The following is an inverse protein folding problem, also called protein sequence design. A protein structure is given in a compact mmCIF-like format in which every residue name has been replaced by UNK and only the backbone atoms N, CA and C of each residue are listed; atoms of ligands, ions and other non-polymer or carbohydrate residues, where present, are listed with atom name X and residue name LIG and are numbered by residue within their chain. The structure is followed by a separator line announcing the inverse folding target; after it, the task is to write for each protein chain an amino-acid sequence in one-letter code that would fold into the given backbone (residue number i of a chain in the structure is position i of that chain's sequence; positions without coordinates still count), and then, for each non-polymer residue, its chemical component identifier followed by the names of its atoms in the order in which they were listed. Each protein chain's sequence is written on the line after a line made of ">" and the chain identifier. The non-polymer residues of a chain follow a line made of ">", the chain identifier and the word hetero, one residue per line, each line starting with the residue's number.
data_IF_895098393313
#
_entry.id   IF_895098393313
#
_cell.length_a   1.000
_cell.length_b   1.000
_cell.length_c   1.000
_cell.angle_alpha   90.00
_cell.angle_beta   90.00
_cell.angle_gamma   90.00
#
_symmetry.space_group_name_H-M   'P 1'
#
loop_
_entity.id
_entity.type
_entity.pdbx_description
1 polymer ?
#
# COMPACT_ATOMS: atom_id res chain seq x y z
N UNK A 1 7.44 -17.91 32.19
CA UNK A 1 6.85 -19.21 31.51
C UNK A 1 5.34 -19.09 30.97
N UNK A 2 4.79 -18.39 31.58
CA UNK A 2 3.08 -18.57 31.25
C UNK A 2 2.68 -17.51 30.39
N UNK A 3 3.67 -16.25 30.19
CA UNK A 3 3.46 -15.51 29.11
C UNK A 3 4.26 -15.72 27.41
N UNK A 4 4.59 -16.76 27.69
CA UNK A 4 4.90 -17.43 26.04
C UNK A 4 3.67 -18.08 25.09
N UNK A 5 2.74 -18.16 26.32
CA UNK A 5 1.54 -19.13 25.75
C UNK A 5 0.68 -18.13 24.70
N UNK A 6 0.92 -17.25 25.19
CA UNK A 6 -0.34 -16.22 24.97
C UNK A 6 -0.09 -14.79 24.09
N UNK A 7 1.21 -15.82 23.30
CA UNK A 7 1.42 -14.87 22.09
C UNK A 7 1.73 -15.87 20.14
N UNK A 8 1.23 -17.36 21.25
CA UNK A 8 0.57 -17.34 19.95
C UNK A 8 -0.34 -17.16 18.74
N UNK A 9 -1.49 -17.05 19.42
CA UNK A 9 -2.61 -16.27 18.81
C UNK A 9 -2.03 -14.80 17.71
N UNK A 10 -1.12 -13.99 18.04
CA UNK A 10 -0.39 -12.72 17.46
C UNK A 10 0.40 -13.64 16.28
N UNK A 11 1.07 -14.76 16.78
CA UNK A 11 1.86 -14.98 15.76
C UNK A 11 1.13 -15.92 14.67
N UNK A 12 0.01 -16.40 15.12
CA UNK A 12 -0.97 -17.03 14.36
C UNK A 12 -1.83 -16.31 13.48
N UNK A 13 -2.25 -15.35 14.07
CA UNK A 13 -2.52 -13.91 13.19
C UNK A 13 -1.65 -13.32 11.56
N UNK A 14 -0.28 -13.52 12.03
CA UNK A 14 1.16 -12.87 11.22
C UNK A 14 0.51 -13.91 10.27
N UNK A 15 1.03 -15.15 10.61
CA UNK A 15 1.03 -16.29 9.77
C UNK A 15 -0.21 -16.77 8.61
N UNK A 16 -1.60 -16.43 9.28
CA UNK A 16 -3.14 -16.16 8.98
C UNK A 16 -2.59 -15.07 7.99
N UNK A 17 -1.91 -14.38 7.85
CA UNK A 17 -2.12 -13.37 6.87
C UNK A 17 -0.95 -13.66 5.90
N UNK A 18 0.30 -14.16 5.78
CA UNK A 18 0.78 -14.69 5.19
C UNK A 18 -0.25 -16.37 4.38
N UNK A 19 -0.31 -16.59 5.06
CA UNK A 19 -1.30 -18.13 4.53
C UNK A 19 -2.44 -17.93 3.52
N UNK A 20 -2.79 -16.34 4.14
CA UNK A 20 -4.38 -15.42 3.28
C UNK A 20 -3.53 -15.16 2.22
N UNK A 21 -2.28 -14.84 2.04
CA UNK A 21 -1.16 -14.10 0.84
C UNK A 21 -1.19 -15.51 0.20
N UNK A 22 -0.58 -16.07 0.92
CA UNK A 22 -0.24 -17.96 0.05
C UNK A 22 -1.76 -18.19 -0.54
N UNK A 23 -2.42 -18.73 0.07
CA UNK A 23 -4.36 -18.83 -0.35
C UNK A 23 -4.78 -17.81 -1.34
N UNK A 24 -4.98 -16.55 -1.17
CA UNK A 24 -5.34 -15.32 -1.72
C UNK A 24 -4.80 -15.54 -3.00
N UNK A 25 -3.09 -16.10 -3.12
CA UNK A 25 -2.25 -16.19 -4.59
C UNK A 25 -2.87 -17.64 -5.25
N UNK A 26 -3.00 -18.62 -4.54
CA UNK A 26 -3.53 -19.98 -4.80
C UNK A 26 -4.92 -19.75 -5.60
N UNK A 27 -6.13 -18.57 -4.61
CA UNK A 27 -7.69 -19.00 -5.23
C UNK A 27 -7.60 -17.60 -6.11
N UNK A 28 -6.72 -16.36 -6.36
CA UNK A 28 -6.66 -15.75 -7.13
C UNK A 28 -5.99 -16.91 -8.10
N UNK A 29 -4.82 -17.34 -8.34
CA UNK A 29 -4.10 -18.12 -9.30
C UNK A 29 -5.23 -18.65 -10.65
N UNK A 30 -6.38 -19.35 -10.58
CA UNK A 30 -6.73 -19.94 -10.92
C UNK A 30 -7.49 -18.30 -12.38
N UNK A 31 -8.12 -17.39 -11.92
CA UNK A 31 -8.69 -16.06 -12.16
C UNK A 31 -7.75 -14.78 -13.00
N UNK A 32 -6.72 -14.54 -11.98
CA UNK A 32 -5.75 -13.82 -12.22
C UNK A 32 -5.04 -14.64 -13.29
N UNK A 33 -4.76 -16.15 -13.71
CA UNK A 33 -3.89 -16.63 -14.67
C UNK A 33 -4.68 -16.69 -16.07
N UNK A 34 -6.09 -17.00 -15.43
CA UNK A 34 -7.13 -16.68 -17.07
C UNK A 34 -7.25 -15.63 -17.62
N UNK A 35 -6.72 -14.31 -17.15
CA UNK A 35 -7.19 -13.16 -17.24
C UNK A 35 -5.58 -12.44 -17.95
N UNK A 36 -4.74 -13.09 -17.43
CA UNK A 36 -2.80 -13.18 -17.40
C UNK A 36 -3.02 -14.08 -18.86
N UNK A 37 -3.65 -15.01 -19.07
CA UNK A 37 -3.40 -15.49 -20.50
C UNK A 37 -4.30 -15.70 -21.37
N UNK A 38 -5.59 -14.52 -20.84
CA UNK A 38 -6.23 -14.05 -21.89
C UNK A 38 -5.98 -12.63 -22.57
N UNK A 39 -4.56 -12.40 -21.50
CA UNK A 39 -4.07 -10.97 -22.53
C UNK A 39 -2.40 -11.27 -22.59
N UNK A 40 -1.56 -12.08 -22.28
CA UNK A 40 -0.62 -12.86 -22.74
C UNK A 40 -1.03 -12.81 -24.83
N UNK A 41 -0.35 -12.35 -25.07
CA UNK A 41 -0.01 -12.14 -26.85
C UNK A 41 0.49 -13.92 -26.60
N UNK A 42 0.00 -14.48 -27.99
CA UNK A 42 0.35 -16.04 -28.56
C UNK A 42 1.95 -15.76 -28.19
N UNK A 43 2.63 -16.62 -27.73
CA UNK A 43 4.40 -16.46 -27.25
C UNK A 43 5.05 -16.83 -29.08
N UNK A 44 4.00 -17.41 -30.01
CA UNK A 44 4.41 -17.56 -31.40
C UNK A 44 3.93 -15.89 -32.64
N UNK A 45 3.40 -15.16 -31.67
CA UNK A 45 3.03 -13.87 -32.23
C UNK A 45 3.74 -13.00 -31.93
N UNK A 46 4.54 -12.70 -31.25
CA UNK A 46 5.09 -12.10 -30.82
C UNK A 46 6.69 -11.30 -32.07
N UNK A 47 6.72 -10.31 -31.97
CA UNK A 47 7.97 -9.98 -32.57
C UNK A 47 8.76 -10.19 -32.01
N UNK A 48 10.33 -11.35 -32.62
CA UNK A 48 11.16 -11.78 -31.93
C UNK A 48 12.15 -10.42 -32.17
N UNK A 49 11.42 -9.36 -31.79
CA UNK A 49 12.81 -7.84 -32.25
C UNK A 49 12.27 -6.79 -31.28
N UNK A 50 11.06 -6.70 -30.46
CA UNK A 50 10.90 -5.65 -29.80
C UNK A 50 12.29 -5.81 -28.58
N UNK A 51 13.07 -4.98 -28.32
CA UNK A 51 14.23 -5.19 -27.43
C UNK A 51 13.36 -4.69 -25.68
N UNK A 52 13.65 -5.91 -24.86
CA UNK A 52 13.41 -5.98 -23.76
C UNK A 52 13.59 -4.51 -23.23
N UNK A 53 12.93 -3.91 -22.59
CA UNK A 53 13.23 -2.80 -21.59
C UNK A 53 14.22 -3.37 -20.75
N UNK A 54 15.37 -2.76 -20.83
CA UNK A 54 16.54 -3.12 -20.17
C UNK A 54 16.21 -2.84 -18.91
N UNK A 55 16.92 -3.08 -18.07
CA UNK A 55 17.01 -2.67 -16.32
C UNK A 55 18.45 -2.83 -16.65
N UNK A 56 18.96 -1.56 -16.19
CA UNK A 56 20.25 -0.97 -15.72
C UNK A 56 20.75 -0.77 -14.49
N UNK A 57 21.88 -0.70 -13.86
CA UNK A 57 22.12 -0.03 -12.86
C UNK A 57 22.58 1.86 -13.08
N UNK A 58 22.74 2.03 -14.00
CA UNK A 58 22.09 3.32 -14.18
C UNK A 58 20.67 3.53 -14.44
N UNK A 59 19.83 3.21 -14.40
CA UNK A 59 18.79 3.38 -14.84
C UNK A 59 18.02 3.01 -13.34
N UNK A 60 18.62 2.29 -12.36
CA UNK A 60 18.28 2.52 -11.24
C UNK A 60 19.03 3.02 -10.11
N UNK A 61 19.87 3.78 -10.36
CA UNK A 61 20.87 5.18 -9.98
C UNK A 61 19.61 6.14 -10.02
N UNK A 62 19.10 6.47 -11.41
CA UNK A 62 18.27 7.57 -12.11
C UNK A 62 16.98 7.63 -11.21
N UNK A 63 16.24 6.81 -10.92
CA UNK A 63 15.28 5.75 -10.11
C UNK A 63 15.66 6.29 -8.75
N UNK A 64 16.72 6.04 -8.02
CA UNK A 64 16.86 6.39 -6.90
C UNK A 64 16.95 7.73 -7.29
N UNK A 65 17.48 8.73 -7.34
CA UNK A 65 17.68 10.31 -7.99
C UNK A 65 16.24 11.04 -7.72
N UNK A 66 15.22 10.42 -8.71
CA UNK A 66 14.23 11.14 -9.54
C UNK A 66 12.87 10.74 -8.04
N UNK A 67 13.29 9.62 -6.98
CA UNK A 67 11.96 9.15 -6.16
C UNK A 67 12.66 9.90 -4.94
N UNK A 68 13.73 10.85 -5.00
CA UNK A 68 14.08 11.40 -3.37
C UNK A 68 13.47 12.21 -3.14
N UNK A 69 12.68 13.17 -4.14
CA UNK A 69 11.71 14.51 -3.87
C UNK A 69 10.90 13.66 -3.01
N UNK A 70 10.09 12.81 -3.08
CA UNK A 70 9.36 12.00 -2.12
C UNK A 70 9.87 11.41 -0.81
N UNK A 71 11.28 11.28 -0.60
CA UNK A 71 11.49 10.45 0.43
C UNK A 71 11.13 11.46 1.68
N UNK A 72 11.21 12.77 1.89
CA UNK A 72 10.16 13.44 3.38
C UNK A 72 9.06 12.56 3.67
N UNK A 73 8.39 13.38 2.51
CA UNK A 73 7.00 12.52 2.82
C UNK A 73 6.71 11.01 3.38
N UNK A 74 7.61 10.31 2.75
CA UNK A 74 7.63 8.90 3.13
C UNK A 74 8.28 8.67 4.22
N UNK A 75 9.44 9.62 4.84
CA UNK A 75 10.11 8.99 6.14
C UNK A 75 8.87 9.69 6.99
N UNK A 76 8.44 10.64 7.17
CA UNK A 76 7.47 11.36 7.99
C UNK A 76 6.11 10.19 8.03
N UNK A 77 5.84 9.40 6.94
CA UNK A 77 4.67 8.50 6.94
C UNK A 77 5.18 7.66 7.30
N UNK A 78 6.66 7.05 7.34
CA UNK A 78 6.77 5.45 8.13
C UNK A 78 7.06 5.93 9.99
N UNK A 79 7.64 7.18 9.98
CA UNK A 79 7.80 7.78 11.39
C UNK A 79 6.32 7.32 12.17
N UNK A 80 5.38 7.95 11.81
CA UNK A 80 4.12 7.86 12.07
C UNK A 80 3.63 6.33 11.97
N UNK A 81 3.69 5.68 11.27
CA UNK A 81 3.02 4.22 11.10
C UNK A 81 4.04 3.37 12.39
N UNK A 82 5.30 3.69 12.24
CA UNK A 82 6.28 2.65 13.88
C UNK A 82 5.81 3.69 15.08
N UNK A 83 5.38 4.96 15.16
CA UNK A 83 5.23 5.40 16.85
C UNK A 83 3.57 4.55 17.19
N UNK A 84 2.67 4.65 15.97
CA UNK A 84 1.27 4.34 16.59
C UNK A 84 1.18 2.92 16.74
N UNK A 85 2.40 1.81 16.20
CA UNK A 85 2.52 0.56 15.91
C UNK A 85 3.07 0.22 17.54
N UNK A 86 4.21 1.32 17.67
CA UNK A 86 4.60 1.24 19.13
C UNK A 86 3.75 1.69 20.25
N UNK A 87 2.93 2.51 20.26
CA UNK A 87 1.57 2.81 21.15
C UNK A 87 0.26 1.79 21.22
N UNK A 88 0.03 0.91 19.93
CA UNK A 88 -0.56 -0.34 20.00
C UNK A 88 0.12 -1.60 20.55
N UNK A 89 1.00 -1.28 21.40
CA UNK A 89 1.91 -2.45 22.16
C UNK A 89 2.28 -3.54 21.18
N UNK A 90 2.53 -3.29 19.96
CA UNK A 90 3.11 -4.56 18.77
C UNK A 90 4.89 -4.13 19.27
N UNK A 91 5.50 -5.64 19.46
CA UNK A 91 6.80 -5.40 19.91
C UNK A 91 7.55 -4.73 18.44
N UNK A 92 9.07 -4.67 18.70
CA UNK A 92 9.81 -3.79 17.61
C UNK A 92 10.08 -5.02 16.37
N UNK A 93 9.96 -6.11 16.61
CA UNK A 93 10.29 -7.09 15.98
C UNK A 93 8.68 -7.51 14.63
N UNK A 94 7.53 -7.37 16.16
CA UNK A 94 6.42 -7.41 15.29
C UNK A 94 6.00 -6.36 14.04
N UNK A 95 6.69 -4.98 14.66
CA UNK A 95 6.26 -3.70 13.70
C UNK A 95 7.60 -4.10 12.32
N UNK A 96 8.83 -4.30 12.65
CA UNK A 96 10.01 -4.35 11.45
C UNK A 96 9.12 -5.48 10.15
N UNK A 97 8.73 -6.64 10.67
CA UNK A 97 8.74 -7.45 10.12
C UNK A 97 7.49 -7.08 9.29
N UNK A 98 6.00 -6.43 9.66
CA UNK A 98 5.09 -5.91 9.18
C UNK A 98 5.64 -4.63 8.27
N UNK A 99 6.24 -3.98 8.49
CA UNK A 99 7.05 -2.74 7.38
C UNK A 99 7.75 -3.20 6.34
N UNK A 100 8.52 -4.66 6.39
CA UNK A 100 9.54 -5.15 5.46
C UNK A 100 9.10 -6.28 4.59
N UNK A 101 7.50 -6.57 4.88
CA UNK A 101 7.46 -8.00 4.64
C UNK A 101 5.51 -7.04 3.91
N UNK A 102 5.05 -6.38 4.51
CA UNK A 102 3.58 -6.06 4.04
C UNK A 102 3.72 -5.23 3.41
N UNK A 103 5.08 -4.10 2.86
CA UNK A 103 5.07 -2.85 2.25
C UNK A 103 4.02 -2.01 2.15
N UNK A 104 2.51 -1.61 2.78
CA UNK A 104 1.61 -1.43 2.17
C UNK A 104 1.39 -0.40 2.82
N UNK A 105 2.12 0.73 3.19
CA UNK A 105 2.23 1.90 4.14
C UNK A 105 0.54 2.48 4.38
N UNK A 106 -0.29 2.39 3.15
CA UNK A 106 -1.77 3.26 3.72
C UNK A 106 -2.71 2.03 4.39
N UNK A 107 -2.74 0.88 3.76
CA UNK A 107 -3.14 -0.39 4.49
C UNK A 107 -2.92 -0.90 5.69
N UNK A 108 -1.06 -0.54 6.01
CA UNK A 108 -0.78 -0.77 7.38
C UNK A 108 -1.39 0.41 8.32
N UNK A 109 -1.73 1.85 7.93
CA UNK A 109 -2.21 2.81 8.98
C UNK A 109 -3.77 2.03 9.12
N UNK A 110 -4.28 1.62 8.39
CA UNK A 110 -6.19 1.56 8.53
C UNK A 110 -6.15 0.38 8.98
N UNK A 111 -4.83 -1.01 9.09
CA UNK A 111 -4.65 -1.93 9.77
C UNK A 111 -4.74 -1.90 11.06
N UNK A 112 -4.07 -0.91 11.82
CA UNK A 112 -3.33 0.07 12.80
C UNK A 112 -4.97 0.51 13.74
N UNK A 113 -5.21 1.10 12.83
CA UNK A 113 -6.98 1.73 13.15
C UNK A 113 -7.90 0.63 13.80
N UNK A 114 -7.68 -0.38 12.89
CA UNK A 114 -8.60 -1.71 13.12
C UNK A 114 -7.97 -2.65 14.00
N UNK A 115 -6.76 -2.34 14.74
CA UNK A 115 -5.95 -3.35 15.43
C UNK A 115 -6.94 -3.25 16.65
N UNK A 116 -6.80 -4.54 17.04
CA UNK A 116 -7.69 -4.74 18.62
C UNK A 116 -6.73 -6.12 19.39
N UNK A 117 -6.75 -6.12 20.60
CA UNK A 117 -6.32 -7.59 21.33
C UNK A 117 -6.81 -8.91 21.01
N UNK A 118 -8.40 -8.91 20.60
CA UNK A 118 -8.78 -10.06 20.58
C UNK A 118 -8.93 -10.35 19.16
N UNK A 119 -8.42 -11.21 18.35
CA UNK A 119 -8.51 -11.51 16.88
C UNK A 119 -10.13 -12.74 16.95
N UNK A 120 -11.20 -12.26 15.76
CA UNK A 120 -11.82 -13.07 16.14
C UNK A 120 -11.89 -13.59 13.91
N UNK A 121 -12.51 -14.16 13.74
CA UNK A 121 -12.40 -14.56 12.31
C UNK A 121 -13.08 -13.65 11.52
N UNK A 122 -14.22 -12.73 12.36
CA UNK A 122 -15.24 -11.78 11.65
C UNK A 122 -14.16 -10.64 11.25
N UNK A 123 -12.61 -10.53 12.20
CA UNK A 123 -12.20 -9.46 12.38
C UNK A 123 -10.84 -9.71 11.17
N UNK A 124 -10.86 -10.68 11.09
CA UNK A 124 -9.36 -10.94 10.07
C UNK A 124 -10.14 -10.86 8.57
N UNK A 125 -11.44 -11.19 8.67
CA UNK A 125 -12.10 -11.34 7.49
C UNK A 125 -11.99 -9.53 7.20
N UNK A 126 -12.72 -8.80 8.18
CA UNK A 126 -13.14 -7.44 7.87
C UNK A 126 -11.53 -6.72 7.39
N UNK A 127 -10.54 -7.22 8.38
CA UNK A 127 -9.07 -6.18 8.25
C UNK A 127 -8.99 -6.76 6.67
N UNK A 128 -8.89 -7.66 5.96
CA UNK A 128 -8.42 -8.56 4.97
C UNK A 128 -8.93 -7.58 3.61
N UNK A 129 -10.35 -7.39 3.52
CA UNK A 129 -11.61 -6.88 2.77
C UNK A 129 -11.19 -5.18 2.80
N UNK A 130 -10.69 -4.57 4.20
CA UNK A 130 -10.65 -3.22 4.10
C UNK A 130 -9.12 -3.05 3.08
N UNK A 131 -8.44 -3.66 3.68
CA UNK A 131 -6.68 -4.06 3.41
C UNK A 131 -7.09 -4.25 1.78
N UNK A 132 -7.75 -5.09 1.33
CA UNK A 132 -8.06 -4.84 0.24
C UNK A 132 -8.54 -4.14 -0.55
N UNK A 133 -9.58 -3.50 -0.56
CA UNK A 133 -10.63 -2.71 -0.85
C UNK A 133 -9.37 -1.26 -1.30
N UNK A 134 -8.39 -0.66 -0.32
CA UNK A 134 -7.39 0.66 -0.26
C UNK A 134 -6.28 0.17 -0.92
N UNK A 135 -5.89 -1.16 -1.30
CA UNK A 135 -5.08 -1.47 -1.96
C UNK A 135 -5.55 -1.82 -3.30
N UNK A 136 -6.81 -2.02 -4.28
CA UNK A 136 -7.46 -2.10 -5.14
C UNK A 136 -6.95 -1.50 -6.44
N UNK A 137 -6.27 -0.09 -5.89
CA UNK A 137 -5.51 0.81 -6.83
C UNK A 137 -4.35 0.24 -7.35
N UNK A 138 -3.85 -0.48 -7.00
CA UNK A 138 -2.58 -1.13 -7.17
C UNK A 138 -2.28 -2.35 -8.47
N UNK A 139 -3.94 -2.50 -8.43
CA UNK A 139 -4.33 -3.47 -9.81
C UNK A 139 -4.12 -3.02 -10.88
N UNK A 140 -4.86 -1.51 -11.20
CA UNK A 140 -4.89 -0.68 -12.16
C UNK A 140 -3.10 -0.37 -12.37
N UNK A 141 -2.65 0.60 -11.52
CA UNK A 141 -1.43 0.99 -11.43
C UNK A 141 -0.63 -0.15 -12.09
N UNK A 142 -0.40 -1.46 -11.66
CA UNK A 142 0.36 -2.60 -11.86
C UNK A 142 -0.23 -2.91 -13.86
N UNK A 143 -1.71 -3.30 -13.85
CA UNK A 143 -1.72 -3.05 -15.02
C UNK A 143 -1.02 -1.97 -16.03
N UNK A 144 -1.41 -1.09 -15.86
CA UNK A 144 -0.86 0.11 -16.81
C UNK A 144 1.15 -0.28 -17.14
N UNK A 145 1.37 -0.95 -16.41
CA UNK A 145 2.92 -1.56 -16.37
C UNK A 145 3.09 -2.55 -17.01
N UNK A 146 2.04 -3.36 -17.54
CA UNK A 146 2.26 -4.93 -18.34
C UNK A 146 3.00 -4.71 -19.51
N UNK A 147 3.29 -3.25 -20.70
CA UNK A 147 4.33 -3.42 -21.47
C UNK A 147 5.47 -3.08 -21.24
N UNK A 148 5.81 -2.93 -19.93
CA UNK A 148 7.55 -3.24 -19.46
C UNK A 148 7.88 -4.36 -18.85
N UNK A 149 6.78 -4.92 -18.20
CA UNK A 149 6.72 -6.23 -17.17
C UNK A 149 6.54 -7.65 -18.18
N UNK A 150 5.66 -7.38 -19.66
CA UNK A 150 5.30 -8.61 -19.86
C UNK A 150 6.43 -9.45 -20.27
N UNK A 151 7.71 -8.86 -20.55
CA UNK A 151 8.90 -8.97 -21.71
C UNK A 151 9.78 -10.18 -20.40
N UNK A 152 8.95 -9.84 -18.78
CA UNK A 152 10.07 -10.31 -18.13
C UNK A 152 9.07 -11.93 -17.25
N UNK A 153 10.02 -12.74 -17.06
CA UNK A 153 9.64 -14.20 -16.27
C UNK A 153 8.96 -13.78 -15.09
N UNK A 154 8.20 -13.98 -14.89
CA UNK A 154 7.11 -14.09 -13.84
C UNK A 154 7.28 -14.30 -12.30
N UNK A 155 8.54 -14.29 -11.69
CA UNK A 155 9.06 -15.30 -10.93
C UNK A 155 9.65 -13.15 -10.95
N UNK A 156 10.53 -12.81 -11.75
CA UNK A 156 11.26 -11.42 -11.45
C UNK A 156 10.10 -10.60 -11.90
N UNK A 157 9.03 -10.70 -12.34
CA UNK A 157 7.99 -9.49 -12.03
C UNK A 157 7.60 -9.67 -10.93
N UNK A 158 7.20 -10.81 -10.18
CA UNK A 158 6.90 -11.07 -8.62
C UNK A 158 7.72 -10.13 -7.69
N UNK A 159 9.27 -10.37 -7.92
CA UNK A 159 9.95 -9.40 -6.99
C UNK A 159 10.45 -7.96 -6.97
N UNK A 160 9.67 -7.46 -8.83
CA UNK A 160 9.37 -6.27 -8.83
C UNK A 160 8.22 -5.43 -8.20
N UNK A 161 6.92 -6.67 -8.71
CA UNK A 161 6.01 -5.93 -7.40
C UNK A 161 5.78 -5.93 -6.55
N UNK A 162 7.20 -6.34 -5.38
CA UNK A 162 6.97 -6.82 -4.20
C UNK A 162 7.33 -5.21 -3.76
N UNK A 163 7.92 -4.72 -4.53
CA UNK A 163 8.83 -3.06 -3.97
C UNK A 163 7.83 -1.64 -4.85
N UNK A 164 6.72 -2.32 -5.48
CA UNK A 164 5.81 -1.45 -6.36
C UNK A 164 5.03 -0.81 -5.51
N UNK A 165 4.88 0.38 -5.71
CA UNK A 165 4.39 1.67 -4.58
C UNK A 165 4.07 2.79 -5.89
N UNK A 166 2.77 3.34 -5.04
CA UNK A 166 2.34 4.44 -6.00
C UNK A 166 3.65 5.76 -6.56
N UNK A 167 3.86 5.79 -5.32
CA UNK A 167 5.50 6.61 -5.49
C UNK A 167 6.48 6.53 -6.83
N UNK A 168 7.08 5.12 -6.81
CA UNK A 168 7.38 4.48 -8.30
C UNK A 168 6.59 4.42 -9.13
N UNK A 169 5.74 4.19 -8.95
CA UNK A 169 4.89 3.64 -10.47
C UNK A 169 4.62 5.45 -11.12
N UNK A 170 4.54 6.33 -10.09
CA UNK A 170 4.54 7.85 -10.68
C UNK A 170 5.68 8.13 -11.30
N UNK A 171 6.74 7.65 -10.89
CA UNK A 171 8.12 8.13 -11.79
C UNK A 171 8.11 7.51 -12.77
N UNK A 172 8.47 5.84 -12.86
CA UNK A 172 8.75 4.93 -13.81
C UNK A 172 7.04 6.06 -14.95
N UNK A 173 5.80 6.20 -14.73
CA UNK A 173 5.20 5.74 -15.66
C UNK A 173 5.25 7.62 -16.77
N UNK A 174 5.90 8.78 -15.62
CA UNK A 174 6.57 9.81 -15.92
C UNK A 174 7.80 9.64 -17.13
N UNK A 175 8.38 9.17 -16.52
CA UNK A 175 9.59 8.41 -17.23
C UNK A 175 9.44 8.03 -18.63
N UNK A 176 8.71 7.43 -18.63
CA UNK A 176 8.09 6.35 -19.66
C UNK A 176 7.30 6.95 -20.62
N UNK A 177 7.02 8.46 -20.64
CA UNK A 177 6.14 9.61 -20.88
C UNK A 177 7.08 10.53 -21.74
N UNK A 178 8.18 10.56 -20.84
CA UNK A 178 9.27 10.83 -21.39
C UNK A 178 10.38 10.53 -22.21
N UNK A 179 10.00 9.34 -22.72
CA UNK A 179 10.46 8.44 -23.86
C UNK A 179 11.37 7.41 -23.17
N UNK A 180 11.36 7.47 -21.47
CA UNK A 180 12.12 6.60 -21.67
C UNK A 180 11.87 5.19 -21.29
N UNK A 181 12.68 3.97 -21.32
CA UNK A 181 12.39 2.61 -21.44
C UNK A 181 13.12 1.78 -20.59
N UNK A 182 13.86 1.82 -19.95
CA UNK A 182 14.52 1.52 -18.75
C UNK A 182 13.82 1.20 -18.07
N UNK A 183 13.44 0.09 -17.40
CA UNK A 183 12.33 -0.43 -16.26
C UNK A 183 13.50 -0.57 -14.72
N UNK A 184 15.02 -0.22 -14.92
CA UNK A 184 15.66 -0.03 -13.28
C UNK A 184 14.72 1.26 -12.87
N UNK A 185 14.72 2.44 -13.77
CA UNK A 185 14.23 3.51 -12.87
C UNK A 185 12.76 3.09 -12.05
N UNK A 186 12.04 2.05 -12.02
CA UNK A 186 10.94 1.82 -11.44
C UNK A 186 11.31 0.67 -9.95
N UNK A 187 12.47 0.11 -10.63
CA UNK A 187 13.17 -1.03 -9.53
C UNK A 187 14.10 -0.31 -8.64
N UNK A 188 15.03 0.48 -9.37
CA UNK A 188 15.84 1.30 -8.34
C UNK A 188 15.17 2.41 -7.16
N UNK A 189 14.12 3.39 -7.47
CA UNK A 189 13.36 4.04 -7.16
C UNK A 189 12.38 2.98 -5.40
N UNK A 190 11.84 1.87 -5.91
CA UNK A 190 10.76 1.08 -5.02
C UNK A 190 11.94 0.32 -4.32
N UNK A 191 12.92 0.17 -4.40
CA UNK A 191 14.59 -0.54 -3.42
C UNK A 191 14.63 0.81 -2.49
N UNK A 192 14.92 1.92 -3.05
CA UNK A 192 15.25 3.24 -2.48
C UNK A 192 13.92 3.41 -1.44
N UNK A 193 12.66 3.60 -1.61
CA UNK A 193 11.82 3.75 -0.86
C UNK A 193 11.87 2.54 -0.02
N UNK A 194 11.84 1.15 -0.41
CA UNK A 194 11.62 0.71 0.84
C UNK A 194 12.43 0.30 1.92
N UNK A 195 13.57 0.68 1.46
CA UNK A 195 14.73 0.87 2.62
C UNK A 195 14.54 2.20 3.46
N UNK A 196 14.08 3.09 2.84
CA UNK A 196 14.45 4.27 3.91
C UNK A 196 12.81 4.41 4.47
N UNK A 197 11.75 3.23 4.37
CA UNK A 197 10.27 2.83 4.82
C UNK A 197 10.76 1.80 5.69
N UNK A 198 11.67 1.12 6.17
CA UNK A 198 11.66 0.30 6.69
C UNK A 198 12.65 0.85 8.13
N UNK A 199 13.77 1.38 7.36
CA UNK A 199 14.62 2.18 8.71
C UNK A 199 14.10 3.34 9.24
N UNK A 200 13.35 4.08 8.73
CA UNK A 200 12.42 5.17 9.24
C UNK A 200 11.19 4.45 10.13
N UNK A 201 10.84 3.65 10.18
CA UNK A 201 9.54 2.90 10.53
C UNK A 201 10.31 2.26 12.28
N UNK A 202 11.51 1.99 12.07
CA UNK A 202 11.99 1.51 12.94
C UNK A 202 12.84 2.61 13.66
N UNK A 203 13.15 3.73 13.39
CA UNK A 203 13.39 5.03 14.25
C UNK A 203 11.70 5.67 14.44
N UNK A 204 10.98 5.69 14.11
CA UNK A 204 9.38 6.35 14.32
C UNK A 204 9.17 5.44 15.73
N UNK A 205 9.60 3.98 15.96
CA UNK A 205 8.76 2.57 16.87
C UNK A 205 9.82 3.17 18.10
N UNK A 206 11.17 3.14 18.04
CA UNK A 206 12.08 3.95 19.10
C UNK A 206 11.26 4.75 19.65
N UNK A 207 11.30 5.93 18.84
CA UNK A 207 10.76 7.05 19.39
C UNK A 207 8.79 6.85 20.27
N UNK A 208 8.33 6.01 19.58
CA UNK A 208 7.05 6.35 20.20
C UNK A 208 7.07 5.40 21.65
N UNK A 209 8.23 4.61 21.93
CA UNK A 209 8.28 3.36 22.58
C UNK A 209 9.11 3.89 24.09
N UNK A 210 10.10 5.29 23.59
CA UNK A 210 10.45 6.59 24.54
C UNK A 210 9.33 6.97 25.43
N UNK A 211 7.93 7.17 24.87
CA UNK A 211 6.99 7.66 25.28
C UNK A 211 5.84 6.84 25.84
N UNK A 212 6.31 7.27 27.46
CA UNK A 212 5.18 6.45 28.55
C UNK A 212 3.87 6.66 28.43
N UNK A 213 3.47 8.02 28.55
CA UNK A 213 2.04 8.05 27.83
C UNK A 213 2.17 9.01 26.51
N UNK A 214 1.42 7.95 25.92
CA UNK A 214 1.32 8.32 24.38
C UNK A 214 0.12 9.87 24.14
N UNK A 215 -1.20 9.19 24.93
CA UNK A 215 -2.01 10.22 24.83
C UNK A 215 -0.84 11.84 25.15
N UNK A 216 -0.26 12.07 26.06
CA UNK A 216 0.25 13.59 26.62
C UNK A 216 0.89 14.07 25.13
N UNK A 217 1.27 13.30 24.43
CA UNK A 217 1.93 13.82 23.19
C UNK A 217 1.29 14.06 22.10
N UNK A 218 -0.16 13.23 22.07
CA UNK A 218 -0.64 13.56 20.67
C UNK A 218 -0.63 12.49 20.28
N UNK A 219 0.28 11.51 20.50
CA UNK A 219 1.00 10.25 19.55
C UNK A 219 -0.68 9.33 18.96
N UNK A 220 -1.63 8.89 20.07
CA UNK A 220 -2.70 8.61 19.93
C UNK A 220 -3.38 9.00 18.18
N UNK A 221 -3.33 10.23 18.46
CA UNK A 221 -3.48 11.37 17.18
C UNK A 221 -2.86 11.55 15.96
N UNK A 222 -1.96 10.39 16.15
CA UNK A 222 -1.02 10.31 14.83
C UNK A 222 -1.55 9.83 13.51
N UNK A 223 -2.43 9.08 14.01
CA UNK A 223 -3.01 8.25 12.17
C UNK A 223 -4.37 9.47 11.66
N UNK A 224 -5.01 10.04 12.72
CA UNK A 224 -5.98 11.11 12.25
C UNK A 224 -5.15 12.37 11.63
N UNK A 225 -4.32 12.93 12.00
CA UNK A 225 -3.14 14.28 12.16
C UNK A 225 -2.65 13.95 10.62
N UNK A 226 -2.12 12.62 10.06
CA UNK A 226 -1.33 12.21 9.21
C UNK A 226 -2.35 12.15 8.15
N UNK A 227 -3.62 11.31 8.09
CA UNK A 227 -4.61 11.36 7.03
C UNK A 227 -5.13 12.75 6.55
N UNK A 228 -5.33 13.97 7.58
CA UNK A 228 -5.73 14.82 7.55
C UNK A 228 -4.47 16.08 7.12
N UNK A 229 -3.67 15.84 7.57
CA UNK A 229 -2.36 16.19 6.15
C UNK A 229 -1.88 15.65 4.84
N UNK A 230 -2.25 14.43 4.66
CA UNK A 230 -2.36 13.64 3.40
C UNK A 230 -3.77 14.89 2.62
N UNK A 231 -4.69 14.79 2.95
CA UNK A 231 -5.37 15.38 2.25
C UNK A 231 -5.09 17.05 1.69
N UNK A 232 -3.96 17.83 2.02
CA UNK A 232 -3.25 18.99 1.49
C UNK A 232 -2.77 18.85 0.44
N UNK A 233 -1.78 18.06 0.53
CA UNK A 233 -1.33 17.67 -0.92
C UNK A 233 -2.21 16.86 -2.70
N UNK A 234 -3.21 16.45 -2.01
CA UNK A 234 -4.25 15.24 -2.63
C UNK A 234 -5.69 16.77 -3.26
N UNK A 235 -4.95 17.95 -2.85
CA UNK A 235 -6.18 18.69 -3.38
C UNK A 235 -5.68 19.75 -4.87
N UNK A 236 -7.42 19.37 -5.28
CA UNK A 236 -7.40 20.53 -6.76
C UNK A 236 -8.38 21.32 -6.93
N UNK A 237 -8.49 21.90 -6.08
CA UNK A 237 -9.62 23.13 -5.98
C UNK A 237 -10.95 22.72 -5.05
N UNK A 238 -12.01 23.57 -5.06
CA UNK A 238 -13.30 23.47 -4.88
C UNK A 238 -14.15 22.70 -5.45
N UNK A 239 -14.04 22.14 -6.85
CA UNK A 239 -14.75 21.35 -8.06
C UNK A 239 -14.41 19.75 -7.53
N UNK A 240 -13.04 19.59 -7.08
CA UNK A 240 -12.58 18.69 -6.80
C UNK A 240 -12.60 18.05 -5.58
N UNK A 241 -12.97 18.72 -4.42
CA UNK A 241 -13.75 18.35 -3.30
C UNK A 241 -15.12 17.65 -2.91
N UNK A 242 -15.72 17.75 -4.34
CA UNK A 242 -16.84 17.33 -4.01
C UNK A 242 -17.16 15.19 -4.19
N UNK A 243 -16.39 15.42 -4.73
CA UNK A 243 -15.88 13.73 -4.38
C UNK A 243 -15.86 13.43 -2.57
N UNK A 244 -15.09 13.90 -2.36
CA UNK A 244 -13.93 13.77 -0.98
C UNK A 244 -15.12 14.37 -0.04
N UNK A 245 -16.27 15.44 0.16
CA UNK A 245 -17.17 15.37 1.22
C UNK A 245 -18.21 14.45 0.57
N UNK A 246 -18.60 13.86 -0.28
CA UNK A 246 -19.38 12.92 -0.50
C UNK A 246 -19.31 11.88 -0.05
N UNK A 247 -18.04 11.43 -0.07
CA UNK A 247 -17.15 10.23 0.28
C UNK A 247 -17.50 10.15 1.89
N UNK A 248 -16.73 11.78 2.50
CA UNK A 248 -17.09 11.65 3.78
C UNK A 248 -18.24 11.63 4.69
N UNK A 249 -19.33 12.46 4.09
CA UNK A 249 -20.89 12.52 4.53
C UNK A 249 -21.13 11.01 4.86
N UNK A 250 -21.27 10.29 3.80
CA UNK A 250 -21.50 8.75 3.65
C UNK A 250 -20.82 7.82 4.33
N UNK A 251 -19.28 8.23 4.51
CA UNK A 251 -18.61 7.15 6.08
C UNK A 251 -19.47 7.67 6.95
N UNK A 252 -19.31 9.08 7.42
CA UNK A 252 -20.02 9.34 8.97
C UNK A 252 -21.39 9.14 9.33
N UNK A 253 -22.23 8.83 7.84
CA UNK A 253 -23.91 8.34 8.08
C UNK A 253 -23.55 6.77 8.16
N UNK A 254 -22.64 6.25 7.87
CA UNK A 254 -22.40 4.63 7.49
C UNK A 254 -21.69 3.88 8.98
N UNK A 255 -20.94 5.02 9.44
CA UNK A 255 -20.72 4.92 10.54
C UNK A 255 -21.56 5.09 12.06
N UNK A 256 -22.39 5.83 11.57
CA UNK A 256 -23.43 5.96 12.63
C UNK A 256 -24.56 4.76 12.61
N UNK A 257 -24.86 4.08 11.30
CA UNK A 257 -25.49 3.15 11.16
C UNK A 257 -25.49 2.19 11.38
N UNK A 258 -24.27 1.68 10.94
CA UNK A 258 -23.21 0.04 10.87
C UNK A 258 -22.34 0.20 11.29
N UNK A 259 -22.11 -1.06 12.92
CA UNK A 259 -21.26 -1.34 13.54
C UNK A 259 -19.65 -1.74 12.61
N UNK A 260 -18.64 -1.34 13.31
CA UNK A 260 -17.68 -1.72 12.29
C UNK A 260 -16.81 -0.86 11.48
N UNK A 261 -16.13 -0.93 10.44
CA UNK A 261 -15.74 -1.02 9.52
C UNK A 261 -16.52 -0.72 8.03
N UNK A 262 -17.52 -0.81 7.54
CA UNK A 262 -18.17 -0.65 6.23
C UNK A 262 -18.39 0.69 6.04
N UNK A 263 -17.76 1.54 6.71
CA UNK A 263 -17.97 3.19 6.54
C UNK A 263 -16.46 3.27 5.37
N UNK A 264 -15.73 2.72 5.64
CA UNK A 264 -14.68 2.61 4.90
C UNK A 264 -14.60 2.22 3.36
N UNK A 265 -15.46 1.42 3.40
CA UNK A 265 -16.35 0.59 1.70
C UNK A 265 -17.02 1.15 1.32
N UNK A 266 -17.88 1.75 2.09
CA UNK A 266 -19.23 2.47 1.36
C UNK A 266 -19.24 4.23 0.80
N UNK A 267 -18.25 4.70 1.82
CA UNK A 267 -17.52 5.91 1.83
C UNK A 267 -16.89 5.82 0.94
N UNK A 268 -16.06 5.39 0.19
CA UNK A 268 -14.64 5.12 -0.39
C UNK A 268 -15.34 5.05 -1.91
N UNK A 269 -16.73 3.91 -1.97
CA UNK A 269 -17.68 3.98 -3.53
C UNK A 269 -18.27 4.58 -3.82
N UNK A 270 -19.03 5.64 -2.89
CA UNK A 270 -19.87 6.79 -3.10
C UNK A 270 -18.72 7.87 -3.78
N UNK A 271 -17.53 8.09 -2.80
CA UNK A 271 -16.94 9.04 -3.30
C UNK A 271 -16.36 8.80 -5.13
N UNK A 272 -15.59 7.83 -4.91
CA UNK A 272 -15.51 6.88 -6.33
C UNK A 272 -16.55 7.31 -7.54
N UNK A 273 -17.81 6.88 -7.09
CA UNK A 273 -19.05 6.90 -7.99
C UNK A 273 -19.14 8.37 -8.56
N UNK A 274 -19.28 9.20 -7.29
CA UNK A 274 -19.20 10.87 -7.36
C UNK A 274 -18.05 11.85 -8.48
N UNK A 275 -16.97 10.81 -8.55
CA UNK A 275 -15.97 11.44 -9.09
C UNK A 275 -16.11 11.05 -10.75
N UNK A 276 -15.97 9.72 -10.84
CA UNK A 276 -16.37 9.06 -12.18
C UNK A 276 -17.47 10.27 -13.12
N UNK A 277 -18.82 10.21 -12.06
CA UNK A 277 -20.40 11.19 -13.03
C UNK A 277 -19.59 12.58 -13.21
N UNK A 278 -18.80 13.17 -12.26
CA UNK A 278 -18.41 14.36 -13.02
C UNK A 278 -17.11 14.59 -13.72
N UNK A 279 -15.88 13.72 -13.75
CA UNK A 279 -14.91 13.81 -14.51
C UNK A 279 -15.78 13.33 -16.50
N UNK A 280 -16.91 12.86 -16.48
CA UNK A 280 -17.33 12.48 -17.24
C UNK A 280 -17.92 14.19 -18.23
N UNK A 281 -17.64 15.12 -16.93
CA UNK A 281 -18.85 16.07 -17.70
C UNK A 281 -17.52 17.28 -17.72
N UNK A 282 -16.10 17.05 -17.83
CA UNK A 282 -14.75 18.41 -18.45
C UNK A 282 -14.70 17.62 -19.69
#
# INVERSE_FOLDING_TARGET
>A
MARTLEMLPHAVAFCAQFMQLRRWCALTRARAFRFWNAMSPDPNTLPTTEKRAPVTGAGMLLGVRKVSVLMPGVIVFAVAFGAAASAKGLSFLETMLMSALVYGGVSQLVAMEIWRPEWSWGAIAGLAVVTATVNARMVLQGAALQPWLAQYPKTLNAFHLFFFTDANWLIGTRYQAEGGRDLGVLVGAGIALWAVWVIATGGGYMLGALVSDPRRYGIDLVMPIFFAAMIVPLWRGRRGAVPWVVAGLVALVTAKLVDGYAFIIVGSLAGAVTGAFRDDAA
#
